data_IF_937306750375
#
_entry.id   IF_937306750375
#
_cell.length_a   1.000
_cell.length_b   1.000
_cell.length_c   1.000
_cell.angle_alpha   90.00
_cell.angle_beta   90.00
_cell.angle_gamma   90.00
#
_symmetry.space_group_name_H-M   'P 1'
#
loop_
_entity.id
_entity.type
_entity.pdbx_description
1 polymer ?
#
# COMPACT_ATOMS: atom_id res chain seq x y z
N UNK A 1 47.84 -8.20 72.78
CA UNK A 1 48.49 -9.61 73.24
C UNK A 1 47.30 -10.27 72.44
N UNK A 2 48.40 -12.19 72.25
CA UNK A 2 48.15 -12.98 71.99
C UNK A 2 46.81 -13.84 71.11
N UNK A 3 47.02 -14.48 70.20
CA UNK A 3 45.90 -15.90 69.80
C UNK A 3 46.05 -16.25 68.39
N UNK A 4 47.00 -17.12 68.45
CA UNK A 4 47.44 -18.44 67.57
C UNK A 4 45.67 -18.81 67.91
N UNK A 5 45.50 -19.94 66.43
CA UNK A 5 45.63 -20.73 66.10
C UNK A 5 45.09 -20.78 64.98
N UNK A 6 45.72 -22.42 63.85
CA UNK A 6 45.77 -22.75 62.69
C UNK A 6 45.40 -24.13 63.04
N UNK A 7 44.57 -24.63 62.76
CA UNK A 7 44.60 -25.99 62.36
C UNK A 7 43.68 -26.76 60.81
N UNK A 8 44.14 -27.19 60.49
CA UNK A 8 43.30 -28.21 58.91
C UNK A 8 42.70 -29.01 59.36
N UNK A 9 41.45 -29.65 58.77
CA UNK A 9 41.68 -30.59 57.83
C UNK A 9 40.09 -30.68 56.95
N UNK A 10 40.27 -31.35 55.71
CA UNK A 10 39.55 -32.26 55.18
C UNK A 10 37.75 -32.00 55.02
N UNK A 11 37.45 -32.37 53.54
CA UNK A 11 36.35 -32.98 53.01
C UNK A 11 35.65 -32.30 52.01
N UNK A 12 35.48 -32.36 51.13
CA UNK A 12 34.18 -33.05 50.11
C UNK A 12 34.08 -32.65 48.90
N UNK A 13 34.63 -33.82 48.06
CA UNK A 13 33.86 -33.98 46.87
C UNK A 13 33.90 -33.38 45.44
N UNK A 14 34.73 -33.31 44.42
CA UNK A 14 34.17 -33.19 43.44
C UNK A 14 33.12 -33.50 42.61
N UNK A 15 32.74 -32.36 42.38
CA UNK A 15 31.50 -32.87 41.37
C UNK A 15 31.57 -31.86 40.22
N UNK A 16 31.89 -32.41 39.07
CA UNK A 16 31.82 -31.96 37.76
C UNK A 16 30.65 -31.01 36.98
N UNK A 17 30.16 -30.13 37.04
CA UNK A 17 29.32 -29.22 36.19
C UNK A 17 29.77 -29.81 34.74
N UNK A 18 29.52 -30.14 33.85
CA UNK A 18 29.75 -30.81 32.47
C UNK A 18 28.85 -29.35 32.09
N UNK A 19 29.54 -28.81 31.21
CA UNK A 19 29.38 -27.28 30.20
C UNK A 19 28.22 -27.76 28.91
N UNK A 20 27.04 -27.85 29.14
CA UNK A 20 26.04 -27.80 27.99
C UNK A 20 25.40 -27.09 27.28
N UNK A 21 25.99 -25.68 27.42
CA UNK A 21 25.33 -24.66 26.78
C UNK A 21 25.68 -24.49 25.26
N UNK A 22 26.11 -25.13 24.25
CA UNK A 22 26.63 -25.00 23.26
C UNK A 22 26.10 -26.21 22.24
N UNK A 23 25.03 -26.52 22.10
CA UNK A 23 24.02 -27.42 21.06
C UNK A 23 23.83 -26.12 19.65
N UNK A 24 24.26 -26.15 18.52
CA UNK A 24 24.00 -25.28 17.71
C UNK A 24 22.33 -25.70 17.15
N UNK A 25 21.53 -24.79 17.54
CA UNK A 25 20.02 -25.20 17.43
C UNK A 25 20.42 -25.27 15.16
N UNK A 26 19.84 -26.42 14.68
CA UNK A 26 19.35 -26.64 13.73
C UNK A 26 18.15 -25.84 13.20
N UNK A 27 18.60 -25.10 12.07
CA UNK A 27 17.65 -24.30 11.41
C UNK A 27 16.62 -25.14 10.99
N UNK A 28 16.04 -24.86 11.50
CA UNK A 28 13.77 -25.93 11.10
C UNK A 28 14.24 -25.30 9.48
N UNK A 29 13.48 -26.54 8.85
CA UNK A 29 13.65 -26.37 7.30
C UNK A 29 12.41 -25.53 6.94
N UNK A 30 12.41 -24.35 6.57
CA UNK A 30 11.32 -23.07 6.34
C UNK A 30 10.42 -23.88 5.23
N UNK A 31 8.97 -24.50 5.68
CA UNK A 31 8.39 -25.18 4.50
C UNK A 31 7.87 -23.64 3.68
N UNK A 32 8.60 -24.64 2.16
CA UNK A 32 8.13 -23.30 1.10
C UNK A 32 6.71 -23.32 1.24
N UNK A 33 6.02 -21.82 0.77
CA UNK A 33 4.67 -21.99 1.27
C UNK A 33 4.05 -22.96 -0.21
N UNK A 34 3.10 -23.79 0.22
CA UNK A 34 2.01 -24.59 -0.61
C UNK A 34 1.95 -23.41 -1.56
N UNK A 35 2.32 -23.63 -2.75
CA UNK A 35 1.19 -23.06 -3.93
C UNK A 35 0.01 -23.20 -3.59
N UNK A 36 -0.95 -22.06 -3.61
CA UNK A 36 -2.00 -22.06 -3.15
C UNK A 36 -3.03 -22.72 -5.09
N UNK A 37 -3.62 -23.49 -4.37
CA UNK A 37 -4.34 -24.47 -5.66
C UNK A 37 -5.26 -23.71 -6.25
N UNK A 38 -4.64 -22.63 -6.92
CA UNK A 38 -5.74 -22.06 -8.34
C UNK A 38 -6.19 -23.18 -8.69
N UNK A 39 -7.59 -23.33 -8.85
CA UNK A 39 -8.43 -24.26 -9.15
C UNK A 39 -8.02 -25.18 -10.52
N UNK A 40 -7.35 -26.27 -10.51
CA UNK A 40 -7.22 -26.61 -11.89
C UNK A 40 -8.33 -27.29 -12.73
N UNK A 41 -8.74 -26.44 -13.78
CA UNK A 41 -9.47 -26.63 -14.77
C UNK A 41 -11.04 -26.34 -14.58
N UNK A 42 -11.36 -25.35 -15.54
CA UNK A 42 -12.65 -24.40 -15.57
C UNK A 42 -14.03 -25.51 -15.94
N UNK A 43 -15.29 -25.32 -15.03
CA UNK A 43 -16.10 -24.91 -15.73
C UNK A 43 -16.20 -23.46 -15.92
N UNK A 44 -15.68 -23.00 -17.20
CA UNK A 44 -15.88 -21.33 -17.30
C UNK A 44 -17.78 -21.10 -16.72
N UNK A 45 -17.43 -20.50 -15.99
CA UNK A 45 -18.38 -19.02 -15.30
C UNK A 45 -18.32 -18.43 -17.00
N UNK A 46 -19.43 -18.62 -17.23
CA UNK A 46 -20.01 -17.55 -18.33
C UNK A 46 -20.30 -16.11 -17.65
N UNK A 47 -19.30 -15.92 -16.86
CA UNK A 47 -19.82 -15.07 -16.83
C UNK A 47 -18.89 -13.45 -17.27
N UNK A 48 -19.93 -12.60 -18.03
CA UNK A 48 -18.51 -11.65 -18.92
C UNK A 48 -18.12 -10.74 -18.23
N UNK A 49 -18.32 -10.48 -16.82
CA UNK A 49 -17.43 -10.00 -15.74
C UNK A 49 -15.44 -10.23 -16.07
N UNK A 50 -15.09 -9.11 -16.12
CA UNK A 50 -13.33 -8.97 -15.98
C UNK A 50 -12.40 -9.95 -14.65
N UNK A 51 -11.71 -10.97 -15.44
CA UNK A 51 -10.82 -11.42 -14.21
C UNK A 51 -10.88 -10.77 -12.82
N UNK A 52 -10.51 -9.40 -12.39
CA UNK A 52 -10.68 -8.93 -11.15
C UNK A 52 -11.87 -8.53 -10.50
N UNK A 53 -12.96 -8.48 -11.33
CA UNK A 53 -14.18 -8.68 -10.25
C UNK A 53 -14.72 -9.89 -9.90
N UNK A 54 -14.16 -11.38 -11.38
CA UNK A 54 -14.57 -12.73 -10.82
C UNK A 54 -13.96 -12.90 -8.94
N UNK A 55 -12.57 -12.59 -9.01
CA UNK A 55 -11.56 -12.65 -8.07
C UNK A 55 -12.32 -12.21 -6.69
N UNK A 56 -13.01 -10.99 -6.96
CA UNK A 56 -13.19 -9.72 -5.77
C UNK A 56 -14.64 -10.50 -5.98
N UNK A 57 -15.25 -10.86 -5.91
CA UNK A 57 -16.80 -11.62 -5.96
C UNK A 57 -16.56 -12.94 -5.56
N UNK A 58 -15.10 -13.54 -5.17
CA UNK A 58 -14.62 -15.22 -4.73
C UNK A 58 -15.42 -16.02 -5.68
N UNK A 59 -15.26 -15.97 -7.07
CA UNK A 59 -15.49 -16.41 -7.97
C UNK A 59 -14.04 -17.80 -8.61
N UNK A 60 -14.66 -18.77 -8.95
CA UNK A 60 -13.59 -19.57 -9.34
C UNK A 60 -13.00 -18.79 -10.90
N UNK A 61 -11.40 -18.72 -10.26
CA UNK A 61 -10.39 -18.26 -11.88
C UNK A 61 -9.79 -19.54 -11.90
N UNK A 62 -9.22 -19.04 -13.09
CA UNK A 62 -8.28 -19.53 -14.00
C UNK A 62 -6.67 -18.99 -13.20
N UNK A 63 -6.60 -17.81 -12.95
CA UNK A 63 -5.25 -17.43 -12.53
C UNK A 63 -5.62 -15.96 -11.12
N UNK A 64 -4.77 -16.08 -10.31
CA UNK A 64 -4.99 -14.78 -9.72
C UNK A 64 -4.81 -12.85 -10.25
N UNK A 65 -5.81 -12.62 -10.46
CA UNK A 65 -5.89 -10.85 -11.61
C UNK A 65 -4.06 -10.26 -10.96
N UNK A 66 -3.54 -9.67 -11.63
CA UNK A 66 -2.32 -8.60 -11.33
C UNK A 66 -3.02 -7.17 -11.95
N UNK A 67 -2.87 -6.28 -10.92
CA UNK A 67 -2.78 -4.98 -11.27
C UNK A 67 -1.35 -4.13 -10.08
N UNK A 68 -1.17 -2.84 -10.69
CA UNK A 68 -0.18 -2.46 -9.27
C UNK A 68 -0.84 -0.66 -9.05
N UNK A 69 -0.40 -0.62 -7.03
CA UNK A 69 -1.19 0.94 -7.08
C UNK A 69 -0.02 1.85 -7.40
N UNK A 70 -0.38 2.67 -7.55
CA UNK A 70 0.25 3.86 -8.67
C UNK A 70 0.67 3.41 -10.09
N UNK A 71 -0.29 2.35 -10.73
CA UNK A 71 0.42 2.34 -11.91
C UNK A 71 0.57 3.11 -13.23
N UNK A 72 0.02 4.59 -12.89
CA UNK A 72 0.11 5.59 -13.72
C UNK A 72 1.05 6.65 -12.67
N UNK A 73 1.97 6.88 -13.54
CA UNK A 73 2.76 7.98 -12.65
C UNK A 73 4.63 7.69 -13.07
N UNK A 74 5.31 8.53 -12.52
CA UNK A 74 6.43 8.89 -12.45
C UNK A 74 7.26 8.12 -13.27
N UNK A 75 7.58 6.64 -13.01
CA UNK A 75 8.09 5.91 -13.11
C UNK A 75 8.24 5.56 -14.82
N UNK A 76 7.11 5.98 -15.16
CA UNK A 76 6.76 5.74 -16.86
C UNK A 76 7.32 7.28 -16.98
N UNK A 77 8.08 6.96 -18.54
CA UNK A 77 8.41 7.78 -19.23
C UNK A 77 7.05 8.88 -20.25
N UNK A 78 6.11 7.81 -20.28
CA UNK A 78 4.87 8.38 -21.28
C UNK A 78 4.16 9.89 -19.80
N UNK A 79 4.51 9.25 -19.15
CA UNK A 79 3.68 10.10 -17.75
C UNK A 79 4.89 11.22 -17.75
N UNK A 80 5.62 11.70 -17.29
CA UNK A 80 6.95 12.34 -17.90
C UNK A 80 6.88 13.32 -18.36
N UNK A 81 6.87 12.78 -19.91
CA UNK A 81 6.53 13.77 -21.62
C UNK A 81 5.14 14.56 -21.21
N UNK A 82 4.21 13.62 -20.33
CA UNK A 82 2.57 14.84 -21.00
C UNK A 82 3.16 15.60 -19.36
N UNK A 83 3.63 15.08 -17.91
CA UNK A 83 3.71 16.05 -16.70
C UNK A 83 4.28 17.32 -17.38
N UNK A 84 5.77 17.02 -18.50
CA UNK A 84 6.39 18.46 -18.52
C UNK A 84 5.73 19.35 -19.83
N UNK A 85 4.89 19.16 -20.44
CA UNK A 85 3.55 19.61 -21.17
C UNK A 85 2.05 20.37 -20.29
N UNK A 86 1.80 19.52 -18.95
CA UNK A 86 1.29 19.98 -18.15
C UNK A 86 1.63 19.90 -16.95
N UNK A 87 2.35 20.91 -16.10
CA UNK A 87 2.73 20.81 -15.24
C UNK A 87 1.99 20.67 -13.87
N UNK A 88 0.57 21.15 -13.67
CA UNK A 88 -0.02 21.80 -13.11
C UNK A 88 -0.49 20.06 -12.85
N UNK A 89 -0.06 19.14 -11.59
CA UNK A 89 -0.85 17.95 -11.14
C UNK A 89 -2.53 18.39 -11.10
N UNK A 90 -3.24 18.86 -10.71
CA UNK A 90 -4.66 19.72 -10.41
C UNK A 90 -5.11 19.29 -11.88
N UNK A 91 -4.56 20.04 -13.09
CA UNK A 91 -5.03 20.37 -14.02
C UNK A 91 -4.97 18.72 -14.79
N UNK A 92 -4.01 17.51 -14.68
CA UNK A 92 -3.84 16.18 -15.01
C UNK A 92 -5.39 15.43 -14.46
N UNK A 93 -5.16 15.67 -13.19
CA UNK A 93 -6.09 14.90 -12.24
C UNK A 93 -7.52 15.59 -12.37
N UNK A 94 -8.32 16.66 -13.06
CA UNK A 94 -9.02 17.40 -13.27
C UNK A 94 -9.72 17.56 -14.54
N UNK A 95 -8.96 17.43 -15.70
CA UNK A 95 -9.06 17.40 -16.98
C UNK A 95 -9.41 16.07 -17.30
N UNK A 96 -10.63 15.77 -17.81
CA UNK A 96 -11.16 14.25 -18.21
C UNK A 96 -10.48 13.60 -19.33
N UNK A 97 -9.88 14.48 -20.61
CA UNK A 97 -8.83 13.70 -21.56
C UNK A 97 -7.42 13.73 -21.04
N UNK A 98 -6.76 14.47 -19.88
CA UNK A 98 -5.57 13.82 -19.31
C UNK A 98 -5.85 12.89 -18.37
N UNK A 99 -6.94 12.76 -17.59
CA UNK A 99 -7.27 11.76 -16.73
C UNK A 99 -7.15 10.26 -17.26
N UNK A 100 -8.16 10.37 -18.70
CA UNK A 100 -8.34 9.20 -19.15
C UNK A 100 -6.97 8.64 -20.05
N UNK A 101 -6.06 9.68 -20.67
CA UNK A 101 -4.63 9.29 -20.95
C UNK A 101 -3.62 8.68 -20.04
N UNK A 102 -3.40 9.59 -19.40
CA UNK A 102 -2.76 9.19 -18.01
C UNK A 102 -3.08 7.82 -17.41
N UNK A 103 -4.43 7.39 -17.11
CA UNK A 103 -4.90 6.20 -16.93
C UNK A 103 -5.02 5.09 -17.54
N UNK A 104 -4.88 5.22 -19.06
CA UNK A 104 -4.75 4.20 -20.10
C UNK A 104 -3.26 4.08 -20.42
N UNK A 105 -2.20 4.90 -20.02
CA UNK A 105 -1.09 4.06 -20.06
C UNK A 105 -0.60 2.80 -19.63
N UNK A 106 -0.74 2.67 -18.32
CA UNK A 106 -0.23 1.30 -17.85
C UNK A 106 -1.00 -0.16 -18.73
N UNK A 107 -2.05 0.45 -18.88
CA UNK A 107 -3.28 -0.63 -19.85
C UNK A 107 -2.30 -0.82 -20.88
N UNK A 108 -1.74 0.07 -21.63
CA UNK A 108 -1.32 -0.49 -23.25
C UNK A 108 -0.08 -0.63 -22.91
N UNK A 109 0.77 -0.55 -22.16
CA UNK A 109 2.10 -1.00 -21.71
C UNK A 109 2.67 -2.94 -20.94
N UNK A 110 1.66 -3.12 -19.74
CA UNK A 110 1.38 -3.74 -19.18
C UNK A 110 0.10 -4.98 -19.54
N UNK A 111 -1.00 -4.35 -20.12
CA UNK A 111 -2.20 -4.79 -20.06
C UNK A 111 -2.89 -5.75 -18.44
N UNK A 112 -2.55 -4.77 -17.73
CA UNK A 112 -3.32 -5.37 -16.40
C UNK A 112 -4.56 -5.62 -15.82
N UNK A 113 -5.21 -6.92 -15.02
CA UNK A 113 -6.37 -6.85 -14.87
C UNK A 113 -7.21 -6.37 -14.75
N UNK A 114 -6.50 -4.94 -14.06
CA UNK A 114 -7.24 -3.85 -13.53
C UNK A 114 -6.70 -2.63 -13.92
N UNK A 115 -7.18 -1.55 -14.01
CA UNK A 115 -7.14 -0.21 -14.63
C UNK A 115 -7.81 0.71 -13.06
N UNK A 116 -6.71 2.10 -12.68
CA UNK A 116 -7.42 2.38 -11.67
C UNK A 116 -7.22 3.82 -12.03
N UNK A 117 -8.72 4.44 -11.73
CA UNK A 117 -8.69 6.04 -12.39
C UNK A 117 -7.60 6.91 -11.92
N UNK A 118 -6.56 7.55 -12.88
CA UNK A 118 -5.91 8.44 -12.42
C UNK A 118 -6.92 10.03 -11.66
N UNK A 119 -6.80 9.90 -10.06
CA UNK A 119 -7.54 10.78 -9.65
C UNK A 119 -6.81 11.17 -7.84
N UNK A 120 -7.31 12.52 -7.45
CA UNK A 120 -6.59 12.35 -6.61
C UNK A 120 -7.85 12.72 -5.21
N UNK A 121 -7.03 11.87 -3.92
CA UNK A 121 -8.19 11.88 -2.91
C UNK A 121 -8.74 13.06 -2.24
N UNK A 122 -8.14 13.85 -2.38
CA UNK A 122 -8.71 15.23 -1.85
C UNK A 122 -9.07 16.18 -3.09
N UNK A 123 -9.45 15.60 -3.91
CA UNK A 123 -10.63 15.98 -5.17
C UNK A 123 -11.58 16.18 -4.91
N UNK A 124 -12.33 15.63 -3.66
CA UNK A 124 -13.63 15.96 -3.16
C UNK A 124 -13.68 17.35 -2.16
N UNK A 125 -13.01 17.50 -1.64
CA UNK A 125 -12.43 18.79 -0.27
C UNK A 125 -12.99 19.73 -0.71
N UNK A 126 -12.68 20.61 -2.30
CA UNK A 126 -13.00 21.66 -2.40
C UNK A 126 -14.58 22.12 -2.61
N UNK A 127 -15.13 20.84 -2.86
CA UNK A 127 -16.63 20.28 -3.34
C UNK A 127 -17.62 20.19 -1.76
N UNK A 128 -16.97 20.03 -0.93
CA UNK A 128 -17.55 20.65 0.43
C UNK A 128 -16.98 21.51 1.69
N UNK A 129 -16.22 22.50 0.96
CA UNK A 129 -15.90 23.79 1.04
C UNK A 129 -14.32 23.98 2.04
N UNK A 130 -13.98 22.92 1.57
CA UNK A 130 -12.18 22.77 2.44
C UNK A 130 -11.34 22.88 0.96
N UNK A 131 -11.21 23.90 0.73
CA UNK A 131 -9.85 24.36 -0.08
C UNK A 131 -8.74 23.94 0.04
N UNK A 132 -7.84 23.49 -1.06
CA UNK A 132 -6.86 23.10 -1.19
C UNK A 132 -5.70 23.61 -1.85
N UNK A 133 -4.66 23.40 -1.84
CA UNK A 133 -3.92 24.12 -2.65
C UNK A 133 -2.35 22.68 -2.62
N UNK A 134 -2.15 22.43 -4.16
CA UNK A 134 -0.91 21.61 -4.42
C UNK A 134 0.33 22.05 -4.36
N UNK A 135 1.66 21.76 -4.14
CA UNK A 135 3.11 22.09 -4.12
C UNK A 135 3.18 21.03 -4.42
N UNK A 136 4.51 21.39 -5.66
CA UNK A 136 5.37 20.10 -6.19
C UNK A 136 6.69 19.82 -4.64
N UNK A 137 7.13 20.44 -4.13
CA UNK A 137 7.53 20.31 -3.09
C UNK A 137 7.39 19.71 -1.85
N UNK A 138 6.10 20.39 -1.44
CA UNK A 138 5.02 19.57 -0.22
C UNK A 138 3.74 19.02 0.00
N UNK A 139 3.55 18.90 -1.20
CA UNK A 139 2.30 17.91 -1.73
C UNK A 139 0.98 18.98 -1.21
N UNK A 140 0.30 18.30 -0.85
CA UNK A 140 -1.40 19.21 -0.35
C UNK A 140 -0.96 20.09 0.24
N UNK A 141 -1.95 21.30 0.50
CA UNK A 141 -1.58 22.35 1.48
C UNK A 141 -2.86 23.03 1.86
N UNK A 142 -3.85 22.66 3.08
CA UNK A 142 -5.21 22.81 3.41
C UNK A 142 -4.71 24.43 4.22
N UNK A 143 -5.52 25.21 3.84
CA UNK A 143 -5.02 26.59 4.29
C UNK A 143 -5.52 26.88 5.67
N UNK A 144 -6.64 25.99 6.23
CA UNK A 144 -7.70 25.75 7.05
C UNK A 144 -7.63 25.09 7.89
N UNK A 145 -6.74 23.64 8.72
CA UNK A 145 -7.25 22.79 8.92
C UNK A 145 -8.27 22.70 9.82
N UNK A 146 -9.02 21.55 10.19
CA UNK A 146 -10.38 21.35 11.07
C UNK A 146 -9.47 21.49 12.11
N UNK A 147 -9.93 22.31 13.06
CA UNK A 147 -9.13 22.31 14.63
C UNK A 147 -9.89 22.51 15.82
N UNK A 148 -11.12 23.32 15.57
CA UNK A 148 -12.20 23.37 16.24
C UNK A 148 -13.29 23.68 15.71
N UNK A 149 -14.74 23.78 16.48
CA UNK A 149 -16.00 22.87 15.85
C UNK A 149 -16.80 23.96 14.90
N UNK A 150 -16.19 25.43 15.56
CA UNK A 150 -16.48 26.41 14.26
C UNK A 150 -16.24 26.43 12.85
N UNK A 151 -14.68 25.20 12.56
CA UNK A 151 -14.34 25.09 11.37
C UNK A 151 -15.56 24.29 11.02
N UNK A 152 -15.99 22.88 11.33
CA UNK A 152 -17.50 22.66 10.84
C UNK A 152 -18.21 22.91 10.24
N UNK A 153 -18.35 24.78 10.77
CA UNK A 153 -19.38 25.24 10.36
C UNK A 153 -19.13 25.69 8.61
N UNK A 154 -17.70 25.67 8.05
CA UNK A 154 -17.83 25.92 6.65
C UNK A 154 -17.86 24.44 6.15
N UNK A 155 -18.04 23.91 6.44
CA UNK A 155 -18.65 21.96 5.44
C UNK A 155 -20.03 22.68 4.97
N UNK A 156 -20.32 21.82 4.13
CA UNK A 156 -21.30 21.76 3.19
C UNK A 156 -21.58 20.58 2.65
N UNK A 157 -22.91 20.17 2.50
CA UNK A 157 -23.34 18.79 1.42
C UNK A 157 -22.62 18.90 0.09
N UNK A 158 -22.12 17.65 -0.15
CA UNK A 158 -21.25 17.83 -1.33
C UNK A 158 -21.96 17.78 -2.75
N UNK A 159 -20.67 19.59 -3.44
CA UNK A 159 -21.45 19.87 -4.64
C UNK A 159 -21.01 18.97 -6.09
N UNK A 160 -21.76 18.21 -6.23
CA UNK A 160 -21.62 17.30 -7.63
C UNK A 160 -21.15 17.96 -8.38
N UNK A 161 -21.77 19.13 -9.16
CA UNK A 161 -21.33 20.08 -10.12
C UNK A 161 -20.08 20.19 -10.03
N UNK A 162 -18.85 20.62 -8.82
CA UNK A 162 -18.01 20.87 -8.80
C UNK A 162 -17.03 19.76 -9.05
N UNK A 163 -17.84 18.19 -9.25
CA UNK A 163 -16.73 16.95 -9.72
C UNK A 163 -17.16 16.39 -10.84
N UNK A 164 -17.95 16.76 -11.93
CA UNK A 164 -18.00 16.71 -13.26
C UNK A 164 -17.29 15.54 -13.87
N UNK A 165 -15.60 15.86 -13.65
CA UNK A 165 -14.65 15.10 -14.21
C UNK A 165 -14.31 13.78 -13.84
N UNK A 166 -15.04 13.24 -12.12
CA UNK A 166 -15.05 12.15 -11.95
C UNK A 166 -16.40 11.57 -12.11
N UNK A 167 -16.14 11.07 -13.41
CA UNK A 167 -17.61 9.82 -13.96
C UNK A 167 -17.62 8.91 -13.27
#
# INVERSE_FOLDING_TARGET
>A
MSGLISSAELGSSASFLHLDLLRPRRPRPRALPTRPKWASSPRANLSSDPLLVQAARGNSIARPPAWMMRQAGRYMSAYQKLAEKHPSFRERSETVDLIVEITLQPWRAFKPDGVIIFSDILTPLPAIGVPFEISDAKGPIIQSPVQFEEHLENLHPIDLEKLQFVV
#
